data_IF_399914936002
#
_entry.id   IF_399914936002
#
_cell.length_a   1.000
_cell.length_b   1.000
_cell.length_c   1.000
_cell.angle_alpha   90.00
_cell.angle_beta   90.00
_cell.angle_gamma   90.00
#
_symmetry.space_group_name_H-M   'P 1'
#
loop_
_entity.id
_entity.type
_entity.pdbx_description
1 polymer ?
#
# COMPACT_ATOMS: atom_id res chain seq x y z
N UNK A 1 -15.90 -2.82 18.25
CA UNK A 1 -16.35 -1.59 17.91
C UNK A 1 -17.84 -1.51 17.14
N UNK A 2 -19.22 -0.52 18.22
CA UNK A 2 -20.23 -0.78 17.16
C UNK A 2 -20.79 -0.74 15.68
N UNK A 3 -20.00 0.00 15.15
CA UNK A 3 -20.27 0.28 13.51
C UNK A 3 -19.59 0.65 12.90
N UNK A 4 -18.89 0.21 11.77
CA UNK A 4 -18.45 0.96 11.24
C UNK A 4 -17.96 2.60 10.95
N UNK A 5 -18.67 3.08 11.63
CA UNK A 5 -18.56 4.86 11.67
C UNK A 5 -17.48 5.22 12.82
N UNK A 6 -17.79 4.57 13.79
CA UNK A 6 -17.09 4.23 15.10
C UNK A 6 -15.92 3.93 14.65
N UNK A 7 -15.71 2.44 14.31
CA UNK A 7 -14.72 2.35 13.66
C UNK A 7 -13.75 3.25 13.01
N UNK A 8 -14.07 3.59 11.94
CA UNK A 8 -13.09 4.83 10.95
C UNK A 8 -12.87 5.72 11.69
N UNK A 9 -13.92 6.56 12.76
CA UNK A 9 -13.79 7.11 13.91
C UNK A 9 -12.40 7.26 14.60
N UNK A 10 -11.73 6.38 15.43
CA UNK A 10 -11.05 5.52 15.99
C UNK A 10 -10.02 5.67 14.73
N UNK A 11 -9.61 4.68 13.84
CA UNK A 11 -8.92 4.49 13.05
C UNK A 11 -8.17 5.68 12.75
N UNK A 12 -9.01 6.51 12.02
CA UNK A 12 -8.62 8.18 11.41
C UNK A 12 -8.01 9.19 12.99
N UNK A 13 -8.12 8.68 13.74
CA UNK A 13 -7.55 9.68 14.78
C UNK A 13 -5.74 8.82 15.06
N UNK A 14 -5.54 8.15 15.00
CA UNK A 14 -4.51 7.33 14.96
C UNK A 14 -3.37 8.14 14.06
N UNK A 15 -2.36 8.79 15.00
CA UNK A 15 -0.93 9.36 14.27
C UNK A 15 -0.56 8.43 13.17
N UNK A 16 -0.42 9.15 12.06
CA UNK A 16 0.56 8.25 11.12
C UNK A 16 2.20 7.70 11.99
N UNK A 17 2.76 8.48 12.43
CA UNK A 17 4.32 8.43 13.14
C UNK A 17 3.95 7.15 14.21
N UNK A 18 2.91 6.94 14.78
CA UNK A 18 2.25 5.87 15.54
C UNK A 18 2.96 4.56 14.88
N UNK A 19 1.78 4.17 13.45
CA UNK A 19 1.78 3.20 13.11
C UNK A 19 3.08 2.84 12.21
N UNK A 20 3.61 4.20 11.82
CA UNK A 20 5.01 3.87 11.36
C UNK A 20 5.86 2.97 12.48
N UNK A 21 6.19 3.99 13.74
CA UNK A 21 6.71 2.96 14.58
C UNK A 21 6.33 1.66 15.06
N UNK A 22 4.68 1.32 14.94
CA UNK A 22 4.72 -0.03 15.17
C UNK A 22 5.11 -1.03 13.81
N UNK A 23 4.98 -0.63 12.30
CA UNK A 23 5.46 -1.69 11.70
C UNK A 23 7.12 -1.63 11.27
N UNK A 24 7.90 -0.42 11.88
CA UNK A 24 9.26 -0.49 12.58
C UNK A 24 9.83 -1.78 13.32
N UNK A 25 8.67 -1.96 14.36
CA UNK A 25 8.87 -2.88 15.45
C UNK A 25 8.58 -4.29 15.37
N UNK A 26 7.20 -4.46 14.18
CA UNK A 26 7.09 -5.31 13.61
C UNK A 26 8.08 -6.26 12.31
N UNK A 27 8.88 -5.21 12.10
CA UNK A 27 9.36 -5.65 10.79
C UNK A 27 10.89 -6.20 11.66
N UNK A 28 11.43 -5.24 12.49
CA UNK A 28 12.32 -5.73 13.96
C UNK A 28 12.11 -6.96 14.48
N UNK A 29 10.87 -7.63 14.51
CA UNK A 29 10.56 -8.64 15.04
C UNK A 29 10.78 -9.60 14.03
N UNK A 30 10.26 -9.42 12.51
CA UNK A 30 10.40 -10.11 11.75
C UNK A 30 11.80 -10.55 11.32
N UNK A 31 12.42 -9.93 11.14
CA UNK A 31 14.25 -9.76 11.06
C UNK A 31 14.57 -10.70 11.47
N UNK A 32 14.43 -10.74 12.99
CA UNK A 32 15.25 -11.84 13.85
C UNK A 32 14.57 -13.07 14.21
N UNK A 33 13.09 -13.45 13.65
CA UNK A 33 12.19 -14.86 13.95
C UNK A 33 13.53 -15.73 13.48
N UNK A 34 12.85 -16.74 14.00
CA UNK A 34 14.02 -18.01 13.67
C UNK A 34 13.34 -18.72 12.64
N UNK A 35 11.97 -18.41 12.02
CA UNK A 35 11.43 -19.03 10.86
C UNK A 35 11.01 -17.62 9.51
N UNK A 36 11.57 -16.96 10.10
CA UNK A 36 11.76 -15.65 8.95
C UNK A 36 13.41 -15.46 8.03
N UNK A 37 13.26 -15.66 6.86
CA UNK A 37 14.14 -14.60 6.51
C UNK A 37 14.36 -13.16 6.05
N UNK A 38 14.95 -12.86 7.55
CA UNK A 38 14.92 -11.35 7.94
C UNK A 38 15.08 -10.52 6.98
N UNK A 39 16.24 -10.49 5.86
CA UNK A 39 16.82 -9.78 5.05
C UNK A 39 15.74 -9.44 3.45
N UNK A 40 15.00 -10.28 3.63
CA UNK A 40 13.63 -10.59 2.19
C UNK A 40 11.98 -10.31 2.82
N UNK A 41 12.05 -8.70 3.05
CA UNK A 41 10.55 -8.48 3.98
C UNK A 41 10.00 -7.78 3.14
N UNK A 42 9.15 -7.97 2.37
CA UNK A 42 7.97 -7.42 1.62
C UNK A 42 6.53 -6.68 2.43
N UNK A 43 6.24 -5.67 1.64
CA UNK A 43 5.14 -5.17 2.01
C UNK A 43 4.12 -5.10 1.79
N UNK A 44 2.70 -5.25 1.97
CA UNK A 44 1.61 -5.26 1.48
C UNK A 44 0.01 -5.04 2.42
N UNK A 45 -0.77 -4.46 1.55
CA UNK A 45 -1.74 -3.60 2.37
C UNK A 45 -2.51 -3.40 1.70
N UNK A 46 -4.16 -2.97 1.89
CA UNK A 46 -5.47 -3.02 1.38
C UNK A 46 -6.15 -1.85 2.29
N UNK A 47 -6.61 -1.13 0.74
CA UNK A 47 -7.85 0.43 1.51
C UNK A 47 -6.51 1.06 2.27
N UNK A 48 -6.79 1.42 3.18
CA UNK A 48 -5.68 2.51 4.12
C UNK A 48 -4.44 1.47 4.65
N UNK A 49 -4.45 0.24 4.55
CA UNK A 49 -3.49 -0.37 4.44
C UNK A 49 -2.63 -0.01 3.51
N UNK A 50 -2.77 -0.31 2.38
CA UNK A 50 -2.22 0.23 1.21
C UNK A 50 -1.35 1.17 0.79
N UNK A 51 -2.51 2.49 1.91
CA UNK A 51 -1.45 3.58 2.03
C UNK A 51 -0.44 3.86 2.67
N UNK A 52 -1.00 3.03 3.94
CA UNK A 52 0.20 2.42 4.57
C UNK A 52 1.61 1.77 4.20
N UNK A 53 1.10 1.23 3.16
CA UNK A 53 2.38 0.40 2.06
C UNK A 53 3.52 1.21 1.82
N UNK A 54 2.45 2.35 1.15
CA UNK A 54 3.41 3.50 0.17
C UNK A 54 4.09 4.38 1.40
N UNK A 55 3.23 4.75 2.74
CA UNK A 55 4.19 5.66 3.74
C UNK A 55 5.41 4.80 3.81
N UNK A 56 5.03 3.27 4.70
CA UNK A 56 6.22 2.93 5.15
C UNK A 56 7.40 2.60 4.12
N UNK A 57 7.16 2.03 2.77
CA UNK A 57 7.78 2.25 2.04
C UNK A 57 9.12 3.27 1.68
N UNK A 58 8.56 4.87 1.91
CA UNK A 58 8.69 5.88 1.97
C UNK A 58 9.87 5.93 3.59
N UNK A 59 9.27 5.43 4.58
CA UNK A 59 10.03 5.51 5.78
C UNK A 59 11.34 4.34 6.32
N UNK A 60 10.99 3.58 5.72
CA UNK A 60 12.37 2.46 6.20
C UNK A 60 13.24 2.10 4.84
N UNK A 61 14.38 1.72 4.91
CA UNK A 61 15.10 1.08 4.19
C UNK A 61 15.34 -0.60 4.29
N UNK A 62 14.21 -1.37 5.44
CA UNK A 62 14.30 -2.60 5.54
C UNK A 62 13.66 -3.45 4.61
N UNK A 63 12.88 -3.19 3.26
CA UNK A 63 11.79 -3.52 3.16
C UNK A 63 12.60 -3.89 1.48
N UNK A 64 12.39 -4.90 0.74
CA UNK A 64 12.63 -5.27 -0.64
C UNK A 64 11.66 -5.03 -1.52
N UNK A 65 10.33 -5.14 -1.48
CA UNK A 65 9.34 -4.77 -2.56
C UNK A 65 7.98 -4.30 -1.38
N UNK A 66 7.33 -3.89 -2.40
CA UNK A 66 5.92 -3.31 -1.77
C UNK A 66 4.76 -3.81 -2.70
N UNK A 67 3.66 -3.72 -2.35
CA UNK A 67 2.38 -3.96 -3.17
C UNK A 67 1.50 -3.23 -2.46
N UNK A 68 0.61 -2.25 -2.76
CA UNK A 68 -0.39 -1.24 -2.10
C UNK A 68 -1.29 -1.41 -3.08
N UNK A 69 -2.33 -2.24 -2.42
CA UNK A 69 -3.64 -2.30 -2.77
C UNK A 69 -4.54 -0.87 -2.45
N UNK A 70 -5.24 -0.24 -3.89
CA UNK A 70 -6.47 0.62 -3.48
C UNK A 70 -6.39 1.77 -2.65
N UNK A 71 -4.63 1.80 -2.18
CA UNK A 71 -3.93 2.75 -0.88
C UNK A 71 -5.03 4.16 -1.56
N UNK A 72 -5.13 5.13 -0.74
CA UNK A 72 -5.28 6.65 -0.75
C UNK A 72 -3.73 7.10 -1.60
N UNK A 73 -3.97 7.89 -2.68
CA UNK A 73 -2.36 8.43 -2.86
C UNK A 73 -2.43 9.84 -1.88
N UNK A 74 -3.80 10.52 -2.29
CA UNK A 74 -3.46 11.98 -1.88
C UNK A 74 -5.20 11.72 -1.01
N UNK A 75 -4.15 11.25 0.24
CA UNK A 75 -5.50 11.20 1.51
C UNK A 75 -5.47 12.94 1.96
N UNK A 76 -7.16 12.78 2.71
CA UNK A 76 -7.12 14.28 3.86
C UNK A 76 -5.67 13.90 4.97
N UNK A 77 -5.61 15.58 4.98
CA UNK A 77 -3.84 15.77 5.70
C UNK A 77 -5.15 16.40 7.12
N UNK A 78 -4.20 15.94 8.47
CA UNK A 78 -4.93 16.27 9.41
C UNK A 78 -3.91 16.46 10.58
N UNK A 79 -3.88 17.71 11.31
CA UNK A 79 -2.64 18.60 12.18
C UNK A 79 -2.44 17.61 13.17
N UNK A 80 -1.13 16.86 13.36
CA UNK A 80 -0.96 15.54 15.03
C UNK A 80 -1.30 14.40 14.54
N UNK A 81 -2.39 14.36 13.39
CA UNK A 81 -2.53 12.75 12.80
C UNK A 81 -1.66 12.44 11.70
N UNK A 82 -2.29 13.32 10.65
CA UNK A 82 -1.15 12.83 9.19
C UNK A 82 -0.90 14.32 8.19
N UNK A 83 0.34 14.31 8.16
CA UNK A 83 1.02 15.37 7.59
C UNK A 83 1.27 15.77 5.86
N UNK A 84 1.76 14.36 5.58
CA UNK A 84 1.65 14.28 4.26
C UNK A 84 0.96 12.77 3.85
N UNK A 85 0.95 13.41 2.66
CA UNK A 85 0.32 11.91 1.56
C UNK A 85 1.10 10.94 0.77
N UNK A 86 1.23 9.81 0.84
CA UNK A 86 2.47 9.24 -0.32
C UNK A 86 2.93 9.70 -1.41
N UNK A 87 2.04 10.95 -1.95
CA UNK A 87 2.78 11.96 -3.42
C UNK A 87 3.64 12.41 -2.93
N UNK A 88 3.23 13.34 -1.72
CA UNK A 88 4.05 14.08 -1.16
C UNK A 88 5.70 13.27 -0.70
N UNK A 89 5.82 12.13 -0.40
CA UNK A 89 6.51 11.86 0.14
C UNK A 89 7.98 10.13 -0.92
N UNK A 90 6.95 9.94 -2.23
CA UNK A 90 6.96 8.85 -2.99
C UNK A 90 8.66 9.20 -3.93
N UNK A 91 8.99 10.07 -3.44
CA UNK A 91 10.76 10.57 -4.14
C UNK A 91 11.44 9.94 -2.88
N UNK A 92 10.93 9.10 -1.87
CA UNK A 92 12.03 8.66 -0.96
C UNK A 92 11.65 7.10 -0.86
N UNK A 93 10.64 6.86 -1.90
CA UNK A 93 10.80 4.78 -1.64
C UNK A 93 12.13 4.71 -2.35
N UNK A 94 12.61 3.64 -2.19
CA UNK A 94 13.59 2.99 -2.82
C UNK A 94 13.68 1.64 -3.48
N UNK A 95 12.85 1.11 -3.05
CA UNK A 95 12.23 -0.28 -3.25
C UNK A 95 11.31 -0.85 -4.56
N UNK A 96 11.22 -1.63 -4.98
CA UNK A 96 10.28 -1.70 -6.25
C UNK A 96 8.88 -1.95 -5.86
N UNK A 97 7.87 -1.25 -6.29
CA UNK A 97 6.70 -0.96 -6.27
C UNK A 97 5.28 -1.84 -7.23
N UNK A 98 4.84 -2.39 -7.00
CA UNK A 98 3.45 -3.04 -7.71
C UNK A 98 2.25 -2.54 -6.85
N UNK A 99 1.92 -1.35 -7.92
CA UNK A 99 0.09 -0.90 -7.43
C UNK A 99 -0.71 -1.29 -8.45
N UNK A 100 -1.82 -1.54 -7.21
CA UNK A 100 -2.98 -2.55 -7.85
C UNK A 100 -4.13 -1.39 -7.51
N UNK A 101 -5.09 -1.07 -8.07
CA UNK A 101 -5.75 0.32 -8.19
C UNK A 101 -7.26 -0.58 -9.17
N UNK A 102 -8.53 0.36 -8.80
CA UNK A 102 -9.50 -0.10 -9.33
C UNK A 102 -9.62 1.22 -10.25
N UNK A 103 -10.18 0.88 -11.25
CA UNK A 103 -10.72 2.36 -12.36
C UNK A 103 -11.65 2.90 -12.22
N UNK A 104 -12.87 2.18 -11.38
CA UNK A 104 -14.14 2.38 -10.89
C UNK A 104 -13.94 3.46 -9.65
N UNK A 105 -13.00 3.42 -8.81
CA UNK A 105 -12.59 3.84 -7.29
C UNK A 105 -12.75 5.11 -7.59
N UNK A 106 -14.40 5.88 -7.12
CA UNK A 106 -14.45 7.18 -6.44
C UNK A 106 -13.43 8.36 -5.81
N UNK A 107 -13.18 6.87 -5.00
CA UNK A 107 -12.08 8.08 -3.98
C UNK A 107 -10.90 8.44 -4.45
N UNK A 108 -10.19 7.12 -5.58
CA UNK A 108 -8.74 7.20 -5.80
C UNK A 108 -8.78 7.76 -7.10
N UNK A 109 -8.45 8.79 -7.87
CA UNK A 109 -8.40 9.32 -9.32
C UNK A 109 -7.48 8.55 -9.77
N UNK A 110 -7.69 8.21 -11.08
CA UNK A 110 -6.52 7.44 -11.81
C UNK A 110 -5.26 8.20 -12.40
N UNK A 111 -5.72 9.77 -11.88
CA UNK A 111 -4.53 10.54 -12.75
C UNK A 111 -3.90 10.60 -11.55
N UNK A 112 -4.21 10.07 -10.06
CA UNK A 112 -3.20 10.39 -8.58
C UNK A 112 -2.13 9.22 -8.97
N UNK A 113 -3.06 8.37 -9.52
CA UNK A 113 -2.10 6.75 -9.66
C UNK A 113 -1.02 6.94 -10.87
N UNK A 114 -1.42 7.56 -11.83
CA UNK A 114 -0.02 7.96 -13.05
C UNK A 114 0.50 9.08 -12.45
N UNK A 115 0.34 9.93 -11.83
CA UNK A 115 1.30 10.59 -10.75
C UNK A 115 1.87 10.14 -9.93
N UNK A 116 1.60 9.03 -9.15
CA UNK A 116 2.56 8.63 -8.34
C UNK A 116 3.03 7.72 -9.30
N UNK A 117 3.17 6.62 -10.12
CA UNK A 117 3.85 5.74 -10.81
C UNK A 117 5.08 6.73 -11.46
N UNK A 118 4.39 7.95 -12.51
CA UNK A 118 5.66 9.05 -13.23
C UNK A 118 6.80 9.19 -11.65
N UNK A 119 6.16 10.15 -10.66
CA UNK A 119 7.44 10.03 -9.75
C UNK A 119 8.42 9.33 -9.23
N UNK A 120 8.15 7.57 -9.16
CA UNK A 120 8.72 6.30 -8.62
C UNK A 120 9.72 6.11 -10.04
N UNK A 121 9.05 6.62 -10.86
CA UNK A 121 9.70 6.21 -11.93
C UNK A 121 10.52 7.31 -12.60
N UNK A 122 10.65 8.02 -12.39
CA UNK A 122 11.79 9.60 -12.42
C UNK A 122 12.51 9.24 -11.19
N UNK A 123 12.20 9.02 -10.11
CA UNK A 123 13.04 8.57 -8.69
C UNK A 123 13.91 7.71 -9.01
N UNK A 124 14.04 6.67 -10.56
CA UNK A 124 14.76 5.66 -10.63
C UNK A 124 13.88 4.16 -9.69
N UNK A 125 13.09 4.35 -9.53
CA UNK A 125 12.54 3.21 -8.59
C UNK A 125 11.99 2.32 -9.72
N UNK A 126 11.83 1.18 -9.45
CA UNK A 126 10.40 0.16 -10.71
C UNK A 126 9.61 -0.06 -10.14
N UNK A 127 8.72 0.80 -10.87
CA UNK A 127 7.27 0.74 -10.47
C UNK A 127 6.46 0.22 -11.62
N UNK A 128 5.37 -0.59 -11.17
CA UNK A 128 4.33 -0.84 -12.25
C UNK A 128 3.18 -0.80 -11.31
N UNK A 129 2.07 0.01 -12.28
CA UNK A 129 0.65 0.14 -11.71
C UNK A 129 -0.65 -0.44 -12.72
N UNK A 130 -1.07 -1.25 -12.02
CA UNK A 130 -2.54 -2.01 -12.78
C UNK A 130 -3.44 -1.41 -12.63
N UNK A 131 -4.35 -0.56 -13.61
CA UNK A 131 -5.74 -0.05 -13.10
C UNK A 131 -6.51 -1.14 -14.07
N UNK A 132 -7.52 -1.62 -12.95
CA UNK A 132 -8.82 -2.57 -13.45
C UNK A 132 -9.93 -2.11 -13.63
N UNK A 133 -10.05 -1.53 -15.34
CA UNK A 133 -11.21 -0.23 -15.55
C UNK A 133 -12.33 -0.63 -15.02
N UNK A 134 -13.02 -1.40 -14.70
CA UNK A 134 -14.51 -1.85 -14.36
C UNK A 134 -14.48 -1.88 -12.50
N UNK A 135 -13.60 -2.55 -11.92
CA UNK A 135 -13.00 -2.25 -10.62
C UNK A 135 -13.57 -1.42 -9.87
N UNK A 136 -13.94 -1.04 -8.21
CA UNK A 136 -14.02 -0.15 -7.58
C UNK A 136 -13.52 -0.51 -6.59
N UNK A 137 -13.75 0.54 -5.70
CA UNK A 137 -13.05 0.15 -4.10
C UNK A 137 -13.11 -1.30 -3.53
N UNK A 138 -11.97 -1.42 -2.98
CA UNK A 138 -11.88 -2.72 -2.16
C UNK A 138 -12.29 -4.33 -3.41
N UNK A 139 -12.02 -3.95 -4.72
CA UNK A 139 -12.55 -4.74 -5.42
C UNK A 139 -11.67 -6.40 -4.67
N UNK A 140 -11.23 -6.14 -4.06
CA UNK A 140 -10.27 -7.91 -4.17
C UNK A 140 -11.33 -8.36 -2.77
N UNK A 141 -11.78 -7.64 -1.79
CA UNK A 141 -12.50 -8.14 -0.70
C UNK A 141 -13.95 -8.98 -1.25
N UNK A 142 -13.97 -10.34 -1.00
CA UNK A 142 -15.05 -11.34 -1.39
C UNK A 142 -16.26 -11.27 -0.73
N UNK A 143 -16.28 -10.39 0.56
CA UNK A 143 -17.18 -10.64 0.93
C UNK A 143 -17.98 -8.96 1.10
N UNK A 144 -17.85 -8.48 -0.13
CA UNK A 144 -17.98 -6.89 -0.45
C UNK A 144 -18.87 -6.94 -2.05
N UNK A 145 -19.93 -6.26 -2.07
CA UNK A 145 -20.68 -6.40 -3.32
C UNK A 145 -19.60 -5.58 -4.06
N UNK A 146 -18.63 -5.05 -3.72
CA UNK A 146 -17.13 -4.55 -4.56
C UNK A 146 -16.03 -5.43 -5.41
N UNK A 147 -16.72 -6.94 -4.88
CA UNK A 147 -15.22 -7.59 -5.47
C UNK A 147 -15.36 -7.74 -6.64
N UNK A 148 -14.58 -8.27 -7.67
CA UNK A 148 -14.75 -8.34 -9.07
C UNK A 148 -13.61 -9.17 -9.25
N UNK A 149 -14.24 -10.71 -8.88
CA UNK A 149 -13.47 -11.65 -9.18
C UNK A 149 -11.98 -12.06 -10.53
N UNK A 150 -12.07 -11.66 -11.47
CA UNK A 150 -11.55 -12.18 -12.18
C UNK A 150 -10.16 -10.87 -12.13
N UNK A 151 -10.57 -9.55 -11.66
CA UNK A 151 -9.59 -8.38 -11.34
C UNK A 151 -8.75 -9.17 -10.15
N UNK A 152 -9.57 -9.40 -9.41
CA UNK A 152 -8.66 -9.66 -7.68
C UNK A 152 -7.58 -11.27 -8.08
N UNK A 153 -8.33 -12.06 -8.95
CA UNK A 153 -7.42 -13.39 -9.39
C UNK A 153 -5.92 -12.96 -10.08
N UNK A 154 -6.23 -12.13 -10.84
CA UNK A 154 -4.83 -11.70 -11.97
C UNK A 154 -3.91 -10.65 -10.76
N UNK A 155 -5.01 -9.80 -9.66
CA UNK A 155 -3.57 -8.56 -9.20
C UNK A 155 -3.17 -9.88 -8.33
N UNK A 156 -3.90 -10.48 -7.46
CA UNK A 156 -3.24 -11.82 -6.67
C UNK A 156 -2.35 -12.42 -7.20
N UNK A 157 -2.21 -12.90 -8.21
CA UNK A 157 -1.12 -13.52 -9.29
C UNK A 157 0.17 -12.78 -9.08
N UNK A 158 -0.36 -11.19 -10.06
CA UNK A 158 0.77 -10.07 -9.91
C UNK A 158 1.69 -9.77 -8.23
N UNK A 159 0.38 -9.76 -7.63
CA UNK A 159 1.39 -9.79 -6.12
C UNK A 159 2.27 -10.45 -5.81
N UNK A 160 1.67 -12.19 -6.15
CA UNK A 160 3.01 -13.11 -5.83
C UNK A 160 4.22 -13.34 -6.49
N UNK A 161 3.84 -13.42 -7.76
CA UNK A 161 4.98 -13.14 -8.89
C UNK A 161 6.00 -11.76 -8.74
N UNK A 162 5.46 -10.56 -7.74
CA UNK A 162 6.23 -9.36 -7.78
C UNK A 162 7.10 -9.98 -6.49
N UNK A 163 6.29 -10.60 -5.16
CA UNK A 163 6.92 -11.12 -4.25
C UNK A 163 8.40 -11.92 -4.51
N UNK A 164 7.79 -12.90 -5.27
CA UNK A 164 8.67 -13.87 -5.62
C UNK A 164 10.02 -13.57 -6.30
N UNK A 165 9.72 -12.07 -7.46
CA UNK A 165 10.94 -11.62 -7.99
C UNK A 165 12.03 -10.79 -6.81
N UNK A 166 11.51 -10.17 -6.09
CA UNK A 166 12.34 -9.57 -5.22
C UNK A 166 12.21 -9.89 -3.74
N UNK A 167 12.04 -10.85 -3.46
CA UNK A 167 12.45 -11.81 -2.25
C UNK A 167 13.13 -12.87 -2.15
N UNK A 168 12.96 -13.53 -3.37
CA UNK A 168 13.88 -14.56 -3.37
C UNK A 168 14.87 -14.51 -4.52
N UNK A 169 15.20 -13.50 -5.38
CA UNK A 169 16.23 -13.03 -5.59
C UNK A 169 17.76 -13.23 -4.61
#
# INVERSE_FOLDING_TARGET
>A
LPDIAATLKVANAVPDGRVMGDLDAVTAYAARHPSAQGERIGVTGFCRGGLYTLLFAAHTTALKAAVPWYGQIRPALTPGVRTFGPLDVADKIRVPVLGLYGGADLGIPTGDVKALESVLVKAGVTAEFVVYPDAPHAFFADYRPSFRAEAAADAWNRCLDWFNRYLRA
#
